data_IF_523512248205
#
_entry.id   IF_523512248205
#
_cell.length_a   1.000
_cell.length_b   1.000
_cell.length_c   1.000
_cell.angle_alpha   90.00
_cell.angle_beta   90.00
_cell.angle_gamma   90.00
#
_symmetry.space_group_name_H-M   'P 1'
#
loop_
_entity.id
_entity.type
_entity.pdbx_description
1 polymer ?
#
# COMPACT_ATOMS: atom_id res chain seq x y z
N UNK A 1 -25.41 -22.41 35.77
CA UNK A 1 -24.58 -20.77 36.09
C UNK A 1 -24.29 -20.80 34.73
N UNK A 2 -24.12 -19.33 34.25
CA UNK A 2 -23.56 -18.51 33.42
C UNK A 2 -24.66 -18.39 32.38
N UNK A 3 -25.07 -17.08 31.94
CA UNK A 3 -26.14 -16.43 31.04
C UNK A 3 -25.22 -16.47 29.88
N UNK A 4 -26.55 -16.98 29.00
CA UNK A 4 -26.32 -16.25 27.90
C UNK A 4 -26.66 -14.83 27.85
N UNK A 5 -25.78 -13.77 27.39
CA UNK A 5 -26.46 -12.40 27.28
C UNK A 5 -27.52 -12.53 25.94
N UNK A 6 -28.17 -12.49 25.98
CA UNK A 6 -29.44 -11.97 25.37
C UNK A 6 -29.37 -10.13 24.75
N UNK A 7 -28.54 -10.41 23.79
CA UNK A 7 -28.56 -8.85 22.81
C UNK A 7 -30.01 -8.26 22.81
N UNK A 8 -29.97 -7.39 23.69
CA UNK A 8 -31.64 -6.73 24.26
C UNK A 8 -30.98 -5.31 22.88
N UNK A 9 -32.04 -6.21 22.00
CA UNK A 9 -32.25 -5.39 20.86
C UNK A 9 -33.65 -4.07 21.71
N UNK A 10 -33.26 -3.18 22.06
CA UNK A 10 -33.91 -1.98 22.73
C UNK A 10 -34.68 -1.70 21.62
N UNK A 11 -35.88 -1.66 21.64
CA UNK A 11 -37.10 -1.38 20.66
C UNK A 11 -37.38 -0.32 20.50
N UNK A 12 -36.53 0.97 20.98
CA UNK A 12 -36.66 2.19 21.09
C UNK A 12 -34.94 3.02 20.27
N UNK A 13 -34.47 1.82 19.88
CA UNK A 13 -33.41 1.85 18.46
C UNK A 13 -34.09 2.42 17.16
N UNK A 14 -35.53 2.08 16.46
CA UNK A 14 -35.58 2.43 15.73
C UNK A 14 -36.48 3.93 15.66
N UNK A 15 -36.55 4.44 16.60
CA UNK A 15 -37.17 5.95 16.66
C UNK A 15 -36.23 7.34 16.54
N UNK A 16 -34.42 7.03 16.68
CA UNK A 16 -33.44 8.12 16.89
C UNK A 16 -33.05 7.89 15.18
N UNK A 17 -33.17 6.89 14.12
CA UNK A 17 -32.98 6.31 13.36
C UNK A 17 -34.38 7.85 11.81
N UNK A 18 -33.85 8.13 10.98
CA UNK A 18 -35.03 8.77 9.46
C UNK A 18 -35.31 7.62 9.34
N UNK A 19 -36.57 7.54 8.39
CA UNK A 19 -36.84 6.45 7.36
C UNK A 19 -35.54 6.64 6.29
N UNK A 20 -35.28 7.68 6.43
CA UNK A 20 -33.83 7.98 4.55
C UNK A 20 -33.17 7.55 5.57
N UNK A 21 -32.53 7.82 6.83
CA UNK A 21 -31.07 6.97 7.33
C UNK A 21 -31.16 5.48 7.21
N UNK A 22 -32.37 4.80 7.44
CA UNK A 22 -32.67 3.54 7.36
C UNK A 22 -32.88 2.84 5.97
N UNK A 23 -33.01 3.94 4.64
CA UNK A 23 -32.96 3.24 3.33
C UNK A 23 -31.16 3.51 3.18
N UNK A 24 -30.78 4.36 3.60
CA UNK A 24 -28.84 3.94 3.05
C UNK A 24 -28.38 3.16 4.10
N UNK A 25 -29.08 2.49 5.30
CA UNK A 25 -28.33 1.85 6.06
C UNK A 25 -28.81 0.55 5.42
N UNK A 26 -29.90 0.52 4.40
CA UNK A 26 -30.17 -0.91 4.30
C UNK A 26 -29.83 -1.37 2.93
N UNK A 27 -29.35 -0.09 1.91
CA UNK A 27 -28.40 0.06 0.82
C UNK A 27 -27.11 -0.64 1.13
N UNK A 28 -26.77 0.25 2.00
CA UNK A 28 -24.94 -0.40 2.33
C UNK A 28 -25.11 -1.71 2.64
N UNK A 29 -25.87 -2.06 3.49
CA UNK A 29 -26.08 -3.36 3.99
C UNK A 29 -26.24 -4.23 3.08
N UNK A 30 -26.71 -4.20 2.28
CA UNK A 30 -27.30 -5.17 0.72
C UNK A 30 -25.71 -5.07 0.08
N UNK A 31 -24.71 -4.25 -0.10
CA UNK A 31 -23.79 -4.72 -0.70
C UNK A 31 -23.18 -5.75 -0.37
N UNK A 32 -22.66 -6.66 -1.55
CA UNK A 32 -21.89 -7.94 -1.51
C UNK A 32 -20.41 -7.80 -0.63
N UNK A 33 -20.15 -9.29 -0.24
CA UNK A 33 -18.87 -9.05 0.78
C UNK A 33 -18.08 -9.52 -0.29
N UNK A 34 -16.78 -8.15 -0.48
CA UNK A 34 -15.95 -7.94 -1.02
C UNK A 34 -14.71 -8.32 -0.57
N UNK A 35 -14.60 -9.23 1.09
CA UNK A 35 -13.79 -9.92 1.03
C UNK A 35 -13.53 -11.46 0.93
N UNK A 36 -14.87 -11.82 0.83
CA UNK A 36 -15.20 -13.14 0.21
C UNK A 36 -15.13 -13.45 -1.41
N UNK A 37 -15.22 -12.29 -1.67
CA UNK A 37 -14.90 -11.97 -3.27
C UNK A 37 -13.36 -11.52 -3.67
N UNK A 38 -12.44 -11.22 -2.54
CA UNK A 38 -11.29 -11.68 -3.10
C UNK A 38 -10.51 -12.89 -2.31
N UNK A 39 -10.92 -13.90 -1.54
CA UNK A 39 -10.32 -14.92 -1.47
C UNK A 39 -10.71 -16.22 -2.51
N UNK A 40 -11.94 -15.94 -2.89
CA UNK A 40 -12.46 -16.62 -3.96
C UNK A 40 -11.59 -16.04 -5.66
N UNK A 41 -11.36 -14.58 -5.82
CA UNK A 41 -10.24 -14.37 -6.83
C UNK A 41 -9.20 -14.97 -6.61
N UNK A 42 -8.82 -14.97 -5.41
CA UNK A 42 -7.48 -15.42 -5.32
C UNK A 42 -7.22 -17.16 -5.00
N UNK A 43 -8.52 -17.55 -4.68
CA UNK A 43 -8.24 -19.21 -5.32
C UNK A 43 -8.04 -19.25 -6.52
N UNK A 44 -9.29 -18.73 -7.67
CA UNK A 44 -9.21 -19.08 -9.07
C UNK A 44 -7.83 -18.30 -9.86
N UNK A 45 -7.69 -17.22 -9.33
CA UNK A 45 -6.18 -17.05 -9.70
C UNK A 45 -4.90 -17.86 -9.60
N UNK A 46 -5.29 -18.72 -8.26
CA UNK A 46 -3.69 -19.47 -7.94
C UNK A 46 -3.74 -20.83 -8.67
N UNK A 47 -5.17 -21.18 -8.93
CA UNK A 47 -5.58 -22.30 -9.82
C UNK A 47 -4.99 -22.28 -11.77
N UNK A 48 -5.34 -20.98 -12.10
CA UNK A 48 -5.20 -20.23 -13.18
C UNK A 48 -4.27 -20.55 -13.58
N UNK A 49 -2.84 -19.73 -12.61
CA UNK A 49 -2.00 -19.33 -13.13
C UNK A 49 -1.15 -21.00 -12.84
N UNK A 50 -1.51 -21.67 -12.15
CA UNK A 50 -0.58 -23.12 -11.80
C UNK A 50 -1.18 -24.05 -12.93
N UNK A 51 -1.99 -23.59 -13.71
CA UNK A 51 -2.55 -24.65 -14.89
C UNK A 51 -1.82 -24.11 -16.09
N UNK A 52 -1.37 -22.60 -15.88
CA UNK A 52 -0.63 -21.96 -17.21
C UNK A 52 0.69 -22.02 -16.80
N UNK A 53 1.52 -22.40 -15.30
CA UNK A 53 2.78 -22.87 -15.50
C UNK A 53 3.31 -24.67 -15.83
N UNK A 54 2.01 -25.26 -15.88
CA UNK A 54 1.91 -26.53 -15.77
C UNK A 54 1.94 -26.74 -17.01
N UNK A 55 1.37 -25.94 -18.02
CA UNK A 55 1.22 -26.26 -19.60
C UNK A 55 2.64 -25.58 -19.89
N UNK A 56 3.14 -24.46 -19.33
CA UNK A 56 4.59 -23.77 -19.85
C UNK A 56 5.50 -25.05 -19.50
N UNK A 57 5.82 -25.25 -18.28
CA UNK A 57 6.61 -26.41 -18.35
C UNK A 57 6.16 -27.80 -18.98
N UNK A 58 5.29 -28.23 -19.42
CA UNK A 58 5.29 -29.88 -20.36
C UNK A 58 5.68 -28.80 -21.80
N UNK A 59 5.31 -27.72 -21.82
CA UNK A 59 5.55 -27.43 -23.77
C UNK A 59 6.96 -27.04 -23.69
N UNK A 60 8.31 -26.63 -22.98
CA UNK A 60 9.20 -26.66 -22.39
C UNK A 60 9.51 -27.99 -21.94
N UNK A 61 9.58 -28.76 -21.59
CA UNK A 61 10.08 -30.63 -21.26
C UNK A 61 9.96 -31.04 -22.67
N UNK A 62 8.52 -30.85 -23.35
CA UNK A 62 8.39 -31.42 -24.60
C UNK A 62 9.77 -31.24 -25.97
N UNK A 63 9.71 -29.94 -25.11
CA UNK A 63 11.02 -29.24 -26.84
C UNK A 63 12.12 -30.22 -26.18
N UNK A 64 12.71 -30.32 -25.15
CA UNK A 64 14.01 -31.04 -24.79
C UNK A 64 14.09 -32.63 -25.05
N UNK A 65 12.19 -32.97 -24.96
CA UNK A 65 12.91 -34.31 -25.49
C UNK A 65 12.90 -34.41 -27.10
N UNK A 66 12.02 -33.37 -27.40
CA UNK A 66 12.10 -33.79 -29.10
C UNK A 66 13.35 -33.21 -29.70
N UNK A 67 13.99 -32.57 -28.81
CA UNK A 67 15.54 -32.58 -29.41
C UNK A 67 16.19 -33.36 -29.01
N UNK A 68 16.69 -34.38 -28.53
CA UNK A 68 16.95 -35.67 -28.48
C UNK A 68 16.72 -36.46 -29.05
N UNK A 69 15.47 -36.49 -30.06
CA UNK A 69 14.49 -37.26 -31.34
C UNK A 69 15.45 -36.52 -32.62
N UNK A 70 16.04 -35.51 -32.66
CA UNK A 70 16.68 -34.76 -33.81
C UNK A 70 15.31 -34.30 -34.48
N UNK A 71 14.42 -33.90 -33.89
CA UNK A 71 13.13 -33.16 -34.65
C UNK A 71 13.58 -31.70 -35.05
N UNK A 72 12.69 -30.68 -36.21
CA UNK A 72 13.07 -29.67 -36.05
C UNK A 72 12.30 -29.06 -34.60
N UNK A 73 13.16 -28.03 -33.98
CA UNK A 73 12.69 -27.34 -32.95
C UNK A 73 12.02 -26.41 -32.72
N UNK A 74 12.07 -25.71 -34.07
CA UNK A 74 11.38 -24.47 -34.22
C UNK A 74 10.20 -24.20 -33.84
N UNK A 75 9.57 -25.21 -33.91
CA UNK A 75 7.86 -25.02 -33.78
C UNK A 75 7.29 -25.55 -32.44
N UNK A 76 8.23 -26.60 -31.68
CA UNK A 76 8.25 -26.84 -30.16
C UNK A 76 8.71 -24.96 -29.33
N UNK A 77 9.73 -25.03 -29.89
CA UNK A 77 10.28 -23.14 -29.60
C UNK A 77 9.15 -22.18 -29.05
N UNK A 78 8.22 -21.73 -30.34
CA UNK A 78 7.50 -21.09 -30.90
C UNK A 78 6.39 -21.37 -29.41
N UNK A 79 5.63 -22.69 -29.81
CA UNK A 79 4.65 -23.21 -28.59
C UNK A 79 5.16 -22.36 -27.23
N UNK A 80 6.14 -23.44 -26.85
CA UNK A 80 6.74 -22.80 -25.72
C UNK A 80 6.95 -21.45 -25.07
N UNK A 81 7.31 -20.92 -26.35
CA UNK A 81 7.78 -19.09 -26.21
C UNK A 81 6.02 -18.37 -25.80
N UNK A 82 5.44 -19.03 -26.88
CA UNK A 82 3.72 -18.60 -26.75
C UNK A 82 3.04 -18.93 -25.19
N UNK A 83 3.24 -20.19 -24.57
CA UNK A 83 2.85 -20.49 -23.76
C UNK A 83 3.05 -19.54 -22.11
N UNK A 84 4.78 -19.05 -22.31
CA UNK A 84 5.25 -18.65 -21.30
C UNK A 84 4.44 -16.98 -21.15
N UNK A 85 4.66 -16.60 -22.63
CA UNK A 85 4.51 -15.33 -22.89
C UNK A 85 2.58 -14.89 -22.47
N UNK A 86 1.69 -15.98 -23.22
CA UNK A 86 0.32 -16.24 -22.54
C UNK A 86 0.15 -16.31 -20.75
N UNK A 87 0.99 -16.76 -20.15
CA UNK A 87 1.19 -17.12 -18.79
C UNK A 87 1.78 -15.70 -17.71
N UNK A 88 2.60 -14.88 -18.21
CA UNK A 88 2.99 -13.65 -18.08
C UNK A 88 2.06 -12.54 -18.25
N UNK A 89 1.07 -12.65 -19.20
CA UNK A 89 0.39 -11.91 -19.18
C UNK A 89 -0.84 -11.93 -18.30
N UNK A 90 -1.13 -13.02 -17.94
CA UNK A 90 -2.54 -13.40 -17.81
C UNK A 90 -1.77 -13.21 -16.09
N UNK A 91 -0.85 -13.27 -15.69
CA UNK A 91 -0.15 -13.46 -14.26
C UNK A 91 -0.33 -11.86 -13.73
N UNK A 92 0.04 -10.77 -15.02
CA UNK A 92 -0.39 -9.04 -14.71
C UNK A 92 -1.50 -8.92 -14.80
N UNK A 93 -2.57 -9.78 -15.26
CA UNK A 93 -4.15 -9.40 -15.59
C UNK A 93 -4.73 -9.90 -13.94
N UNK A 94 -4.50 -10.93 -13.71
CA UNK A 94 -4.68 -11.40 -12.26
C UNK A 94 -4.58 -10.45 -11.45
N UNK A 95 -3.05 -9.96 -11.22
CA UNK A 95 -2.28 -9.21 -10.24
C UNK A 95 -3.28 -7.43 -10.55
N UNK A 96 -3.45 -7.12 -11.46
CA UNK A 96 -3.85 -5.66 -11.77
C UNK A 96 -5.37 -6.17 -10.86
N UNK A 97 -6.57 -6.76 -11.29
CA UNK A 97 -7.77 -7.40 -10.89
C UNK A 97 -7.86 -7.39 -9.28
N UNK A 98 -7.20 -8.47 -8.67
CA UNK A 98 -6.72 -8.46 -7.51
C UNK A 98 -6.39 -6.95 -6.68
N UNK A 99 -5.74 -6.07 -6.93
CA UNK A 99 -5.13 -4.85 -6.75
C UNK A 99 -6.10 -3.89 -6.82
N UNK A 100 -7.24 -3.80 -8.04
CA UNK A 100 -8.22 -3.30 -8.40
C UNK A 100 -9.72 -3.62 -7.05
N UNK A 101 -9.54 -4.76 -6.82
CA UNK A 101 -10.69 -5.47 -5.98
C UNK A 101 -10.41 -5.21 -4.51
N UNK A 102 -8.87 -5.16 -4.47
CA UNK A 102 -8.48 -5.01 -2.99
C UNK A 102 -8.85 -3.41 -2.59
N UNK A 103 -8.79 -2.31 -3.60
CA UNK A 103 -8.91 -0.96 -3.29
C UNK A 103 -10.54 -1.20 -2.89
N UNK A 104 -11.25 -1.51 -3.42
CA UNK A 104 -12.49 -1.71 -3.76
C UNK A 104 -12.96 -2.32 -2.10
N UNK A 105 -12.59 -3.39 -1.89
CA UNK A 105 -12.73 -3.71 -0.34
C UNK A 105 -12.30 -2.97 1.04
N UNK A 106 -11.31 -2.31 0.77
CA UNK A 106 -10.91 -1.28 1.46
C UNK A 106 -11.74 -0.32 1.45
N UNK A 107 -12.46 0.54 1.17
CA UNK A 107 -13.59 1.44 0.69
C UNK A 107 -15.00 0.78 1.35
N UNK A 108 -14.78 -0.29 0.73
CA UNK A 108 -16.46 -1.16 1.53
C UNK A 108 -15.63 -0.88 3.71
N UNK A 109 -15.21 -1.86 3.57
CA UNK A 109 -14.63 -1.86 5.27
C UNK A 109 -14.29 -0.45 5.30
N UNK A 110 -14.10 0.67 5.34
CA UNK A 110 -14.18 1.89 5.71
C UNK A 110 -15.83 2.43 5.66
N UNK A 111 -16.13 2.12 4.67
CA UNK A 111 -18.06 2.42 4.80
C UNK A 111 -18.40 2.10 5.75
N UNK A 112 -18.34 0.34 6.10
CA UNK A 112 -18.84 -0.23 7.15
C UNK A 112 -18.47 0.29 8.89
N UNK A 113 -17.44 0.30 8.49
CA UNK A 113 -16.89 0.61 9.79
C UNK A 113 -17.59 2.53 10.14
N UNK A 114 -17.28 2.96 9.52
CA UNK A 114 -17.62 4.22 9.29
C UNK A 114 -19.45 4.58 9.99
N UNK A 115 -20.43 3.37 9.18
CA UNK A 115 -21.92 2.99 8.98
C UNK A 115 -21.78 2.87 10.65
N UNK A 116 -21.13 1.72 11.16
CA UNK A 116 -21.08 1.24 12.52
C UNK A 116 -20.69 2.45 13.41
N UNK A 117 -20.44 3.26 13.27
CA UNK A 117 -20.21 4.24 14.15
C UNK A 117 -21.14 5.36 13.97
N UNK A 118 -21.40 5.56 13.20
CA UNK A 118 -22.93 6.04 13.10
C UNK A 118 -24.23 5.66 13.24
N UNK A 119 -24.55 4.31 13.30
CA UNK A 119 -25.39 3.69 14.24
C UNK A 119 -25.47 3.50 15.64
N UNK A 120 -24.24 4.34 16.25
CA UNK A 120 -23.98 4.11 17.94
C UNK A 120 -24.85 5.84 18.77
N UNK A 121 -25.62 5.90 19.31
CA UNK A 121 -26.68 6.82 19.82
C UNK A 121 -25.15 8.07 20.87
N UNK A 122 -24.27 7.67 20.55
CA UNK A 122 -23.18 8.53 21.22
C UNK A 122 -22.13 8.91 20.26
N UNK A 123 -22.49 9.63 18.99
CA UNK A 123 -22.09 9.69 17.65
C UNK A 123 -20.85 11.02 17.95
N UNK A 124 -20.46 11.28 18.83
CA UNK A 124 -19.73 13.02 18.66
C UNK A 124 -18.14 12.27 18.72
N UNK A 125 -17.25 12.67 17.90
CA UNK A 125 -15.86 12.82 18.13
C UNK A 125 -15.13 14.08 18.15
N UNK A 126 -14.02 13.81 19.10
CA UNK A 126 -13.74 15.62 19.72
C UNK A 126 -12.92 15.91 18.23
N UNK A 127 -12.51 17.03 18.27
CA UNK A 127 -11.46 17.89 17.74
C UNK A 127 -10.15 16.66 17.63
N UNK A 128 -9.64 17.02 19.30
CA UNK A 128 -8.46 16.39 19.11
C UNK A 128 -8.34 14.64 19.32
N UNK A 129 -9.47 14.30 18.98
CA UNK A 129 -9.48 12.23 19.02
C UNK A 129 -9.35 12.46 17.14
N UNK A 130 -10.37 12.77 16.67
CA UNK A 130 -10.14 13.13 15.18
C UNK A 130 -9.07 13.44 14.51
N UNK A 131 -7.96 14.25 15.37
CA UNK A 131 -6.53 14.56 14.94
C UNK A 131 -5.65 13.44 14.88
N UNK A 132 -5.84 13.21 16.47
CA UNK A 132 -5.29 12.14 16.31
C UNK A 132 -5.50 10.78 15.58
N UNK A 133 -6.06 10.27 15.67
CA UNK A 133 -6.72 9.37 14.59
C UNK A 133 -6.01 9.33 13.10
N UNK A 134 -6.65 10.27 12.72
CA UNK A 134 -5.92 10.73 11.28
C UNK A 134 -4.57 10.76 11.17
N UNK A 135 -3.75 11.12 12.14
CA UNK A 135 -2.29 11.05 12.06
C UNK A 135 -1.90 10.03 12.76
N UNK A 136 -2.20 8.73 12.84
CA UNK A 136 -1.73 7.69 13.65
C UNK A 136 -1.35 7.76 14.87
N UNK A 137 -1.54 8.38 15.78
CA UNK A 137 -1.17 9.26 16.89
C UNK A 137 -2.42 7.99 18.06
N UNK A 138 -1.89 8.43 19.24
CA UNK A 138 -2.46 8.12 20.12
C UNK A 138 -3.15 9.34 21.14
N UNK A 139 -4.65 9.64 21.81
CA UNK A 139 -4.93 10.56 21.80
C UNK A 139 -4.18 11.63 23.21
N UNK A 140 -3.99 12.51 23.03
CA UNK A 140 -3.58 13.17 24.53
C UNK A 140 -3.96 13.03 25.82
N UNK A 141 -3.14 12.40 26.51
CA UNK A 141 -4.11 12.15 27.88
C UNK A 141 -4.47 13.21 28.36
N UNK A 142 -6.27 13.19 28.95
CA UNK A 142 -6.79 14.11 29.35
C UNK A 142 -6.53 14.37 30.86
N UNK A 143 -5.53 15.92 30.74
CA UNK A 143 -5.37 16.37 31.80
C UNK A 143 -6.89 16.20 32.76
N UNK A 144 -6.75 15.37 33.63
CA UNK A 144 -8.36 15.49 34.27
C UNK A 144 -7.18 16.70 35.96
N UNK A 145 -6.91 17.62 35.16
CA UNK A 145 -6.80 18.79 36.38
C UNK A 145 -7.79 19.72 36.54
N UNK A 146 -8.95 19.26 36.95
CA UNK A 146 -10.03 20.05 37.84
C UNK A 146 -10.14 19.06 39.36
N UNK A 147 -9.74 18.86 40.51
CA UNK A 147 -10.06 18.65 41.85
C UNK A 147 -11.10 20.36 41.62
N UNK A 148 -12.30 20.28 41.11
CA UNK A 148 -13.26 21.64 41.97
C UNK A 148 -13.19 21.72 43.32
N UNK A 149 -12.35 22.36 44.32
CA UNK A 149 -12.61 22.28 45.73
C UNK A 149 -13.67 22.73 45.87
N UNK A 150 -14.44 21.18 46.24
CA UNK A 150 -15.88 21.41 47.00
C UNK A 150 -15.90 21.95 48.51
N UNK A 151 -16.16 23.60 48.38
CA UNK A 151 -16.32 24.21 49.25
C UNK A 151 -17.60 23.33 50.16
N UNK A 152 -16.67 22.42 51.26
CA UNK A 152 -17.87 22.30 51.91
C UNK A 152 -18.70 23.75 52.95
N UNK A 153 -19.18 23.92 52.42
CA UNK A 153 -20.19 24.72 53.13
C UNK A 153 -20.76 24.14 54.48
N UNK A 154 -19.70 24.19 55.33
CA UNK A 154 -20.19 23.92 56.95
C UNK A 154 -21.86 24.52 57.28
N UNK A 155 -22.76 23.93 57.72
CA UNK A 155 -24.18 24.51 57.74
C UNK A 155 -23.84 25.04 59.52
N UNK A 156 -23.04 25.55 59.83
CA UNK A 156 -23.41 26.32 60.95
C UNK A 156 -24.21 27.52 61.14
N UNK A 157 -25.77 27.40 61.82
CA UNK A 157 -26.14 28.66 61.99
C UNK A 157 -25.53 29.32 63.18
N UNK A 158 -26.32 30.46 62.68
CA UNK A 158 -26.27 31.68 63.74
C UNK A 158 -25.06 32.76 63.92
N UNK A 159 -25.35 33.90 63.54
CA UNK A 159 -25.61 35.08 64.45
C UNK A 159 -24.30 36.07 64.09
N UNK A 160 -24.39 37.10 63.52
CA UNK A 160 -23.74 38.23 63.24
C UNK A 160 -23.12 38.95 64.71
N UNK A 161 -21.73 39.71 64.81
CA UNK A 161 -21.74 40.78 64.53
C UNK A 161 -20.98 41.61 63.19
N UNK A 162 -21.02 42.95 63.92
CA UNK A 162 -20.12 44.28 62.41
C UNK A 162 -18.54 44.11 63.87
N UNK A 163 -17.37 44.72 62.86
CA UNK A 163 -16.66 45.45 62.92
C UNK A 163 -14.80 45.28 63.37
N UNK A 164 -14.29 45.54 62.46
CA UNK A 164 -12.99 45.60 63.15
C UNK A 164 -11.68 45.56 63.98
N UNK A 165 -10.79 44.69 63.47
CA UNK A 165 -9.64 45.11 63.67
C UNK A 165 -8.22 44.38 63.42
N UNK A 166 -7.50 44.75 62.18
CA UNK A 166 -6.12 44.61 61.94
C UNK A 166 -5.15 43.47 62.12
N UNK A 167 -4.60 42.69 61.38
CA UNK A 167 -3.47 42.20 61.03
C UNK A 167 -2.90 40.88 61.74
N UNK A 168 -2.75 39.67 60.53
CA UNK A 168 -1.45 39.47 59.88
C UNK A 168 -1.69 39.46 58.20
N UNK A 169 -1.60 40.12 57.09
CA UNK A 169 -1.43 40.04 55.91
C UNK A 169 0.09 39.98 55.52
N UNK A 170 0.01 38.55 54.84
CA UNK A 170 1.67 38.59 54.32
C UNK A 170 1.64 39.08 53.09
N UNK A 171 2.25 39.76 52.43
CA UNK A 171 2.04 40.08 51.47
C UNK A 171 3.24 39.60 50.38
N UNK A 172 3.88 38.86 50.69
CA UNK A 172 4.94 38.34 50.27
C UNK A 172 4.41 37.05 49.42
N UNK A 173 3.84 36.54 49.43
CA UNK A 173 3.15 35.23 48.62
C UNK A 173 2.99 35.75 46.84
N UNK A 174 1.80 37.10 46.81
CA UNK A 174 1.62 37.38 45.73
C UNK A 174 2.60 37.83 44.51
N UNK A 175 3.82 38.32 45.09
CA UNK A 175 5.02 38.76 44.16
C UNK A 175 5.96 37.86 43.27
N UNK A 176 5.63 36.38 43.80
CA UNK A 176 6.14 35.46 43.25
C UNK A 176 5.81 35.38 41.48
N UNK A 177 4.53 35.38 41.82
CA UNK A 177 4.30 35.58 40.17
C UNK A 177 4.44 36.59 39.23
N UNK A 178 5.13 37.43 39.69
CA UNK A 178 5.83 38.49 39.57
C UNK A 178 6.79 38.32 39.03
N UNK A 179 7.93 37.89 39.70
CA UNK A 179 9.41 37.77 39.88
C UNK A 179 9.84 36.53 38.56
N UNK A 180 9.08 35.62 38.73
CA UNK A 180 9.30 34.54 37.65
C UNK A 180 8.82 35.05 36.14
N UNK A 181 7.99 36.07 36.03
CA UNK A 181 7.49 37.04 34.64
C UNK A 181 8.81 37.75 34.24
N UNK A 182 9.19 38.20 35.33
CA UNK A 182 10.51 39.09 35.06
C UNK A 182 11.64 38.06 34.56
N UNK A 183 12.05 37.20 35.25
CA UNK A 183 12.61 36.28 34.68
C UNK A 183 12.48 35.82 33.59
N UNK A 184 11.56 35.73 33.24
CA UNK A 184 11.56 34.92 31.46
C UNK A 184 11.42 36.15 30.15
N UNK A 185 11.12 36.96 30.94
CA UNK A 185 10.91 38.57 30.13
C UNK A 185 12.70 38.81 29.61
N UNK A 186 13.54 38.90 30.59
CA UNK A 186 14.93 38.71 30.34
C UNK A 186 15.94 37.91 29.23
N UNK A 187 14.86 36.76 28.77
CA UNK A 187 16.17 36.43 27.65
C UNK A 187 14.95 36.90 26.19
N UNK A 188 15.58 37.95 26.02
CA UNK A 188 15.06 38.22 24.51
C UNK A 188 16.53 38.42 23.95
N UNK A 189 17.49 37.35 24.32
CA UNK A 189 18.82 37.83 23.58
C UNK A 189 19.06 36.22 22.73
N UNK A 190 18.88 35.30 22.95
CA UNK A 190 18.65 34.28 22.48
C UNK A 190 18.23 33.81 20.97
N UNK A 191 17.38 34.41 20.26
CA UNK A 191 17.11 34.12 18.86
C UNK A 191 16.24 34.92 17.88
N UNK A 192 17.18 35.77 17.92
CA UNK A 192 17.35 36.94 16.60
C UNK A 192 18.24 36.81 15.35
N UNK A 193 18.23 35.31 15.36
CA UNK A 193 19.13 34.92 14.29
C UNK A 193 18.62 34.03 12.79
N UNK A 194 16.92 33.78 12.92
CA UNK A 194 16.13 33.58 11.70
C UNK A 194 16.18 34.44 10.66
N UNK A 195 16.94 34.58 9.93
CA UNK A 195 17.16 35.34 8.56
C UNK A 195 16.15 34.67 7.71
N UNK A 196 14.66 34.90 7.20
CA UNK A 196 14.03 34.57 6.28
C UNK A 196 14.63 35.35 5.14
N UNK A 197 15.59 34.48 3.94
CA UNK A 197 16.16 34.52 3.10
C UNK A 197 15.56 34.68 2.07
N UNK A 198 14.48 35.32 1.18
CA UNK A 198 13.80 35.30 -0.15
C UNK A 198 14.57 35.49 -0.98
N UNK A 199 15.58 34.92 -1.90
CA UNK A 199 15.90 34.71 -3.11
C UNK A 199 15.09 33.54 -3.96
N UNK A 200 14.31 34.38 -5.36
CA UNK A 200 14.03 33.84 -6.22
C UNK A 200 14.81 33.39 -7.47
N UNK A 201 14.95 32.17 -7.82
CA UNK A 201 15.85 31.68 -8.54
C UNK A 201 15.00 31.00 -9.88
N UNK A 202 15.34 32.09 -10.99
CA UNK A 202 15.35 31.27 -12.46
C UNK A 202 15.35 29.95 -13.15
N UNK A 203 14.69 29.51 -14.09
CA UNK A 203 15.21 27.91 -14.57
C UNK A 203 16.64 28.13 -15.32
N UNK A 204 17.10 27.22 -15.56
CA UNK A 204 17.81 26.75 -16.54
C UNK A 204 18.99 25.48 -15.95
N UNK A 205 18.65 24.16 -15.90
CA UNK A 205 19.57 22.86 -16.53
C UNK A 205 18.98 22.04 -16.57
N UNK A 206 19.31 21.08 -17.61
CA UNK A 206 18.89 19.92 -18.23
C UNK A 206 18.66 18.46 -17.62
N UNK A 207 17.87 18.70 -17.74
CA UNK A 207 17.17 16.68 -17.18
C UNK A 207 17.36 15.61 -18.28
N UNK A 208 18.47 15.10 -18.31
CA UNK A 208 18.26 13.70 -19.27
C UNK A 208 17.27 12.88 -19.19
N UNK A 209 16.15 12.99 -19.90
CA UNK A 209 15.18 11.76 -19.29
C UNK A 209 13.86 11.51 -20.76
N UNK A 210 13.71 10.62 -21.37
CA UNK A 210 12.96 10.21 -22.25
C UNK A 210 12.60 9.92 -23.44
N UNK A 211 14.40 9.26 -23.91
CA UNK A 211 13.79 8.36 -25.29
C UNK A 211 13.79 6.89 -25.06
N UNK A 212 12.43 6.57 -24.69
CA UNK A 212 11.71 4.95 -24.10
C UNK A 212 10.64 4.87 -25.32
N UNK A 213 10.90 5.43 -27.07
CA UNK A 213 9.28 5.01 -27.41
C UNK A 213 10.04 4.41 -29.25
N UNK A 214 11.19 3.68 -28.99
CA UNK A 214 11.52 3.53 -30.47
C UNK A 214 11.90 1.81 -30.49
N UNK A 215 12.49 1.10 -29.34
CA UNK A 215 12.84 -0.06 -29.09
C UNK A 215 12.39 -1.20 -30.02
N UNK A 216 10.74 -1.16 -29.74
CA UNK A 216 10.42 -2.46 -30.73
C UNK A 216 10.31 -2.29 -32.29
N UNK A 217 10.28 -1.01 -32.41
CA UNK A 217 10.62 -0.97 -33.93
C UNK A 217 11.91 -1.35 -34.56
N UNK A 218 13.02 -0.93 -33.85
CA UNK A 218 14.48 -1.08 -34.20
C UNK A 218 14.46 -2.63 -33.86
N UNK A 219 13.85 -3.61 -32.74
CA UNK A 219 13.97 -4.58 -32.33
C UNK A 219 13.11 -6.14 -33.60
N UNK A 220 12.49 -5.27 -34.24
CA UNK A 220 11.29 -5.68 -35.31
C UNK A 220 11.75 -5.60 -36.70
N UNK A 221 12.61 -4.47 -36.78
CA UNK A 221 13.74 -4.23 -38.24
C UNK A 221 14.74 -5.44 -37.90
N UNK A 222 15.45 -5.15 -36.59
CA UNK A 222 16.51 -6.15 -36.72
C UNK A 222 16.24 -7.53 -36.87
N UNK A 223 14.96 -8.14 -36.31
CA UNK A 223 14.63 -9.33 -36.31
C UNK A 223 14.30 -9.76 -38.13
N UNK A 224 13.71 -8.68 -38.66
CA UNK A 224 13.33 -8.89 -40.57
C UNK A 224 14.75 -8.76 -40.94
N UNK A 225 15.60 -8.06 -40.87
CA UNK A 225 16.84 -7.99 -41.45
C UNK A 225 17.80 -9.15 -41.71
N UNK A 226 17.56 -9.48 -40.06
CA UNK A 226 18.29 -10.78 -39.60
C UNK A 226 17.47 -12.01 -40.59
N UNK A 227 16.43 -12.41 -40.40
CA UNK A 227 15.98 -13.00 -41.51
C UNK A 227 15.90 -13.39 -42.88
N UNK A 228 16.26 -12.15 -43.71
CA UNK A 228 16.48 -11.73 -44.57
C UNK A 228 17.96 -12.03 -44.85
N UNK A 229 19.29 -12.21 -44.19
CA UNK A 229 20.77 -12.34 -44.22
C UNK A 229 20.46 -13.93 -44.24
N UNK A 230 19.84 -14.73 -43.59
CA UNK A 230 20.01 -16.12 -43.26
C UNK A 230 18.88 -16.99 -44.23
N UNK A 231 18.20 -16.22 -45.12
CA UNK A 231 17.43 -17.07 -45.46
C UNK A 231 17.35 -16.98 -47.37
N UNK A 232 18.42 -16.51 -47.71
CA UNK A 232 18.94 -15.82 -49.01
C UNK A 232 19.48 -17.35 -49.54
N UNK A 233 18.83 -18.19 -50.90
CA UNK A 233 19.33 -19.58 -50.91
C UNK A 233 20.28 -19.46 -52.02
N UNK A 234 20.65 -18.24 -52.24
CA UNK A 234 21.00 -17.76 -53.98
C UNK A 234 22.72 -17.26 -53.45
N UNK A 235 23.82 -17.71 -53.97
CA UNK A 235 25.08 -17.70 -54.14
C UNK A 235 26.17 -17.76 -52.82
N UNK A 236 26.57 -18.83 -52.75
CA UNK A 236 28.37 -19.23 -52.97
C UNK A 236 28.77 -20.11 -53.75
N UNK A 237 28.98 -19.59 -55.20
CA UNK A 237 30.09 -20.30 -55.95
C UNK A 237 31.32 -19.97 -55.81
N UNK A 238 32.48 -20.89 -55.58
CA UNK A 238 33.57 -20.78 -55.52
C UNK A 238 34.65 -19.53 -55.03
N UNK A 239 35.27 -19.27 -54.28
CA UNK A 239 37.04 -19.48 -54.28
C UNK A 239 37.51 -19.62 -53.23
N UNK A 240 38.36 -21.14 -52.73
CA UNK A 240 39.76 -21.08 -52.15
C UNK A 240 39.95 -22.36 -51.94
N UNK A 241 41.24 -22.71 -52.30
CA UNK A 241 42.16 -24.11 -51.74
C UNK A 241 41.96 -24.94 -51.30
N UNK A 242 42.29 -25.77 -51.69
CA UNK A 242 42.37 -27.26 -51.15
C UNK A 242 43.62 -27.22 -50.66
N UNK A 243 43.77 -28.35 -49.16
CA UNK A 243 44.52 -28.75 -49.01
C UNK A 243 44.28 -30.26 -49.11
N UNK A 244 44.74 -30.94 -50.02
CA UNK A 244 44.80 -32.17 -49.90
C UNK A 244 45.96 -32.98 -48.75
N UNK A 245 45.36 -33.30 -47.94
CA UNK A 245 46.15 -33.69 -46.58
C UNK A 245 45.78 -35.49 -47.11
N UNK A 246 47.23 -36.44 -47.48
CA UNK A 246 47.52 -36.97 -47.67
C UNK A 246 47.62 -38.50 -46.43
N UNK A 247 46.89 -39.62 -46.77
CA UNK A 247 47.05 -40.60 -45.54
C UNK A 247 48.28 -40.78 -45.06
N UNK A 248 49.00 -41.33 -43.96
CA UNK A 248 49.62 -42.00 -43.22
C UNK A 248 49.23 -43.18 -42.70
N UNK A 249 49.09 -44.21 -43.68
CA UNK A 249 48.79 -45.81 -43.57
C UNK A 249 50.00 -46.38 -43.23
N UNK A 250 50.36 -47.02 -41.72
CA UNK A 250 51.14 -47.99 -41.06
C UNK A 250 50.77 -48.76 -40.19
N UNK A 251 50.75 -50.35 -40.70
CA UNK A 251 51.03 -51.47 -40.08
C UNK A 251 50.46 -52.04 -39.12
N UNK A 252 49.59 -53.04 -39.07
CA UNK A 252 49.42 -54.31 -38.61
C UNK A 252 50.01 -54.43 -37.79
N UNK A 253 50.03 -55.33 -36.32
CA UNK A 253 50.77 -55.91 -35.90
C UNK A 253 49.75 -57.07 -35.05
N UNK A 254 49.73 -58.35 -35.98
CA UNK A 254 49.71 -59.46 -35.54
C UNK A 254 50.33 -59.94 -34.68
N UNK A 255 50.42 -60.97 -33.75
CA UNK A 255 51.38 -62.13 -32.52
C UNK A 255 50.77 -61.85 -31.25
N UNK A 256 50.66 -62.39 -30.50
CA UNK A 256 50.51 -63.82 -30.67
C UNK A 256 49.93 -64.27 -29.25
#
# INVERSE_FOLDING_TARGET
>A
MSEEHKRDEDPLMGHWITNWEQECIAELESEPDLQQEIQTEKDLATQKLWLLFQNTATALAQMYKDRQQGVSLWVPFQLAAGTVTNMYKESLDTQRRSAELGIQCGYQHRTRDVLAWAKKRRRTIRREELMAFLAGKTTPPRSRASPRPRIVLERANTRLPVSDAALVHNPEGDLNTFREAIALSSLSGAMSNISVGYRPHTPGSPTLGARRRNGLAELNAFICDEFARHCDPRKRSASSSDPLMDSPNHKRSRLT
#
